data_IF_196414126792
#
_entry.id   IF_196414126792
#
_cell.length_a   1.000
_cell.length_b   1.000
_cell.length_c   1.000
_cell.angle_alpha   90.00
_cell.angle_beta   90.00
_cell.angle_gamma   90.00
#
_symmetry.space_group_name_H-M   'P 1'
#
loop_
_entity.id
_entity.type
_entity.pdbx_description
1 polymer ?
#
# COMPACT_ATOMS: atom_id res chain seq x y z
N UNK A 1 1.07 14.00 25.53
CA UNK A 1 1.76 14.48 24.20
C UNK A 1 1.86 13.26 23.63
N UNK A 2 1.23 12.39 22.80
CA UNK A 2 1.42 11.45 21.70
C UNK A 2 1.99 11.71 20.71
N UNK A 3 3.30 11.49 20.48
CA UNK A 3 4.75 11.30 19.20
C UNK A 3 3.96 10.35 18.36
N UNK A 4 2.49 10.79 17.60
CA UNK A 4 2.03 10.09 16.41
C UNK A 4 3.14 10.04 15.39
N UNK A 5 4.08 9.18 15.44
CA UNK A 5 5.19 8.56 14.00
C UNK A 5 4.38 7.98 13.42
N UNK A 6 3.43 8.29 12.10
CA UNK A 6 2.62 7.90 11.46
C UNK A 6 3.34 7.80 10.20
N UNK A 7 4.55 8.09 9.88
CA UNK A 7 5.03 8.20 8.61
C UNK A 7 4.85 6.87 7.46
N UNK A 8 4.78 7.55 6.39
CA UNK A 8 4.28 6.30 5.43
C UNK A 8 5.29 5.00 5.51
N UNK A 9 6.88 4.73 5.92
CA UNK A 9 7.61 4.57 5.91
C UNK A 9 8.04 4.27 7.46
N UNK A 10 7.58 4.48 8.63
CA UNK A 10 7.98 4.55 9.85
C UNK A 10 8.33 3.25 10.17
N UNK A 11 6.67 2.48 10.43
CA UNK A 11 6.64 0.78 10.66
C UNK A 11 8.01 0.21 9.60
N UNK A 12 8.01 0.28 8.73
CA UNK A 12 8.99 -0.73 7.93
C UNK A 12 10.47 -0.66 8.28
N UNK A 13 10.66 0.67 8.50
CA UNK A 13 12.12 0.93 8.92
C UNK A 13 12.43 0.04 10.07
N UNK A 14 11.20 0.62 11.06
CA UNK A 14 11.51 -0.22 12.49
C UNK A 14 11.41 -1.98 12.54
N UNK A 15 11.14 -2.32 11.34
CA UNK A 15 10.98 -3.76 10.84
C UNK A 15 12.20 -4.23 10.81
N UNK A 16 13.10 -3.46 9.76
CA UNK A 16 13.90 -3.85 9.31
C UNK A 16 15.17 -3.16 10.12
N UNK A 17 14.75 -2.65 10.70
CA UNK A 17 15.85 -2.63 12.41
C UNK A 17 15.95 -3.21 13.02
N UNK A 18 14.64 -3.81 13.74
CA UNK A 18 14.64 -5.22 14.47
C UNK A 18 15.06 -6.78 13.70
N UNK A 19 14.78 -6.68 12.71
CA UNK A 19 15.31 -8.06 11.80
C UNK A 19 16.85 -7.34 11.94
N UNK A 20 17.59 -6.26 11.59
CA UNK A 20 19.52 -6.57 11.66
C UNK A 20 19.25 -6.64 12.77
N UNK A 21 19.00 -6.07 14.24
CA UNK A 21 19.46 -6.41 15.44
C UNK A 21 20.08 -7.18 15.70
N UNK A 22 18.76 -8.62 15.54
CA UNK A 22 18.10 -9.68 15.90
C UNK A 22 19.19 -10.69 15.10
N UNK A 23 19.93 -10.57 13.66
CA UNK A 23 20.49 -11.44 12.98
C UNK A 23 21.79 -10.89 13.84
N UNK A 24 22.34 -9.93 14.14
CA UNK A 24 23.19 -9.46 15.09
C UNK A 24 23.32 -10.26 16.43
N UNK A 25 22.43 -9.87 17.02
CA UNK A 25 22.83 -10.93 18.25
C UNK A 25 22.50 -12.10 18.34
N UNK A 26 21.82 -12.73 17.34
CA UNK A 26 22.09 -14.28 17.45
C UNK A 26 23.32 -14.39 16.37
N UNK A 27 23.95 -14.08 15.73
CA UNK A 27 25.57 -14.09 15.54
C UNK A 27 26.17 -14.25 16.28
N UNK A 28 26.51 -12.87 17.15
CA UNK A 28 27.39 -12.62 18.10
C UNK A 28 27.41 -13.35 19.11
N UNK A 29 26.44 -13.47 19.50
CA UNK A 29 25.85 -14.24 21.01
C UNK A 29 26.05 -16.05 20.45
N UNK A 30 26.23 -16.55 19.48
CA UNK A 30 25.81 -17.64 19.04
C UNK A 30 26.53 -19.14 19.66
N UNK A 31 27.80 -18.46 20.50
CA UNK A 31 27.94 -19.72 21.77
C UNK A 31 27.02 -19.59 22.95
N UNK A 32 26.07 -19.27 23.15
CA UNK A 32 24.86 -19.14 24.42
C UNK A 32 24.03 -20.05 23.56
N UNK A 33 23.81 -21.17 24.36
CA UNK A 33 22.88 -22.24 24.61
C UNK A 33 21.58 -21.58 24.10
N UNK A 34 20.95 -20.70 24.36
CA UNK A 34 19.45 -19.75 24.67
C UNK A 34 19.66 -19.22 23.36
N UNK A 35 20.28 -18.82 22.91
CA UNK A 35 20.67 -17.93 21.79
C UNK A 35 20.07 -18.86 20.86
N UNK A 36 20.73 -20.09 20.45
CA UNK A 36 20.59 -21.56 19.18
C UNK A 36 19.25 -21.31 19.05
N UNK A 37 18.47 -21.85 20.55
CA UNK A 37 16.97 -22.56 20.89
C UNK A 37 16.36 -20.99 20.37
N UNK A 38 16.62 -19.58 20.44
CA UNK A 38 15.89 -18.72 20.17
C UNK A 38 15.87 -18.31 18.41
N UNK A 39 17.15 -18.64 18.29
CA UNK A 39 17.57 -18.56 16.16
C UNK A 39 16.83 -19.63 15.61
N UNK A 40 16.96 -20.37 16.23
CA UNK A 40 16.11 -22.34 15.65
C UNK A 40 14.64 -22.11 15.49
N UNK A 41 14.13 -21.26 17.03
CA UNK A 41 12.71 -20.96 17.28
C UNK A 41 12.56 -19.94 16.04
N UNK A 42 13.04 -18.80 16.11
CA UNK A 42 13.24 -17.97 14.86
C UNK A 42 12.81 -18.27 13.32
N UNK A 43 13.78 -19.25 13.26
CA UNK A 43 13.61 -20.15 12.04
C UNK A 43 12.55 -20.81 11.69
N UNK A 44 11.97 -21.39 12.69
CA UNK A 44 10.98 -22.62 12.56
C UNK A 44 9.52 -21.72 12.41
N UNK A 45 9.39 -20.68 13.37
CA UNK A 45 8.31 -19.87 13.30
C UNK A 45 8.40 -19.29 11.46
N UNK A 46 9.04 -18.79 11.49
CA UNK A 46 8.90 -18.55 9.98
C UNK A 46 8.95 -19.63 8.89
N UNK A 47 9.62 -20.85 8.64
CA UNK A 47 9.04 -21.78 8.22
C UNK A 47 7.58 -22.49 8.63
N UNK A 48 7.15 -22.72 9.36
CA UNK A 48 5.69 -22.89 10.02
C UNK A 48 4.86 -21.66 9.57
N UNK A 49 5.00 -20.57 9.18
CA UNK A 49 4.74 -19.45 8.62
C UNK A 49 3.86 -19.71 7.00
N UNK A 50 5.25 -20.28 6.30
CA UNK A 50 4.44 -21.01 5.04
C UNK A 50 3.53 -22.00 4.86
N UNK A 51 3.43 -22.95 6.05
CA UNK A 51 2.67 -23.82 5.86
C UNK A 51 1.10 -23.78 5.61
N UNK A 52 0.37 -22.81 6.72
CA UNK A 52 -0.91 -21.80 6.27
C UNK A 52 -0.89 -20.92 4.87
N UNK A 53 -0.80 -22.29 3.94
CA UNK A 53 -0.68 -21.06 2.32
C UNK A 53 0.15 -20.27 2.18
N UNK A 54 1.27 -20.41 2.63
CA UNK A 54 2.42 -18.97 2.56
C UNK A 54 1.55 -17.55 3.00
N UNK A 55 0.08 -17.29 3.37
CA UNK A 55 -0.60 -16.40 3.26
C UNK A 55 -0.04 -15.49 4.64
N UNK A 56 0.33 -15.94 5.49
CA UNK A 56 1.01 -15.35 6.35
C UNK A 56 2.14 -14.83 6.19
N UNK A 57 2.81 -15.54 5.30
CA UNK A 57 4.23 -15.61 4.90
C UNK A 57 4.38 -14.24 3.93
N UNK A 58 3.70 -13.86 2.76
CA UNK A 58 3.80 -13.57 1.89
C UNK A 58 3.35 -11.86 2.57
N UNK A 59 1.82 -11.78 3.49
CA UNK A 59 1.77 -10.26 4.08
C UNK A 59 2.92 -9.55 4.72
N UNK A 60 3.66 -10.51 5.44
CA UNK A 60 4.95 -10.32 6.04
C UNK A 60 5.76 -9.47 4.88
N UNK A 61 6.00 -10.24 4.04
CA UNK A 61 7.02 -9.64 2.71
C UNK A 61 6.44 -8.67 2.43
N UNK A 62 5.30 -8.57 1.85
CA UNK A 62 4.81 -7.37 1.35
C UNK A 62 4.63 -6.23 2.38
N UNK A 63 4.33 -6.25 3.54
CA UNK A 63 4.86 -5.59 4.34
C UNK A 63 6.26 -4.39 4.56
N UNK A 64 7.02 -5.72 4.81
CA UNK A 64 8.67 -5.16 4.88
C UNK A 64 9.25 -4.49 3.57
N UNK A 65 8.23 -4.65 2.71
CA UNK A 65 9.00 -4.56 1.10
C UNK A 65 7.87 -3.38 0.86
N UNK A 66 6.93 -2.83 1.13
CA UNK A 66 5.67 -1.80 0.73
C UNK A 66 5.30 -2.57 -0.29
N UNK A 67 4.94 -3.48 -1.03
CA UNK A 67 4.53 -3.91 -2.26
C UNK A 67 2.92 -4.08 -2.29
N UNK A 68 2.17 -4.19 -1.36
CA UNK A 68 0.94 -3.71 -1.03
C UNK A 68 0.84 -2.36 -2.35
N UNK A 69 1.87 -0.95 -2.31
CA UNK A 69 1.04 -0.19 -2.59
C UNK A 69 1.60 -0.10 -4.31
N UNK A 70 1.00 -0.29 -5.40
CA UNK A 70 0.44 0.03 -6.93
C UNK A 70 1.18 0.80 -7.21
N UNK A 71 0.67 2.55 -6.97
CA UNK A 71 0.45 3.64 -7.35
C UNK A 71 0.84 4.51 -6.32
N UNK A 72 1.29 5.78 -6.29
CA UNK A 72 1.07 6.83 -5.63
C UNK A 72 1.07 7.63 -6.55
N UNK A 73 0.12 8.73 -7.04
CA UNK A 73 -0.23 9.78 -7.45
C UNK A 73 -0.77 11.17 -6.71
N UNK A 74 0.24 12.02 -6.47
CA UNK A 74 0.20 13.04 -6.30
C UNK A 74 -0.63 14.09 -6.93
N UNK A 75 -1.80 14.16 -6.34
CA UNK A 75 -2.86 15.25 -6.83
C UNK A 75 -2.52 16.97 -6.75
N UNK A 76 -1.43 17.26 -5.63
CA UNK A 76 -1.62 18.58 -5.46
C UNK A 76 -0.01 18.50 -3.82
N UNK A 77 0.07 19.39 -3.77
CA UNK A 77 0.97 19.08 -2.50
C UNK A 77 0.41 18.70 -1.17
N UNK A 78 -1.22 18.54 -1.09
CA UNK A 78 -1.71 18.39 -0.12
C UNK A 78 -2.46 17.21 0.02
N UNK A 79 -2.39 16.98 -1.36
CA UNK A 79 -3.23 15.69 -1.67
C UNK A 79 -2.33 14.51 -2.56
N UNK A 80 -2.75 13.00 -2.48
CA UNK A 80 -1.95 12.10 -2.77
C UNK A 80 -3.38 11.18 -2.54
N UNK A 81 -3.13 10.22 -4.01
CA UNK A 81 -3.88 9.00 -3.93
C UNK A 81 -3.09 8.00 -4.08
N UNK A 82 -3.12 6.82 -3.57
CA UNK A 82 -2.71 5.61 -3.25
C UNK A 82 -3.45 4.66 -3.75
N UNK A 83 -3.02 4.01 -4.50
CA UNK A 83 -4.01 2.61 -5.04
C UNK A 83 -2.82 1.49 -4.45
N UNK A 84 -3.33 0.68 -3.49
CA UNK A 84 -2.66 -0.29 -2.95
C UNK A 84 -3.64 -1.74 -3.35
N UNK A 85 -3.02 -2.64 -3.18
CA UNK A 85 -3.58 -4.15 -3.34
C UNK A 85 -3.26 -5.04 -2.16
N UNK A 86 -3.59 -5.28 -1.60
CA UNK A 86 -2.77 -6.46 -0.17
C UNK A 86 -3.07 -7.96 -0.53
N UNK A 87 -1.95 -9.09 0.08
CA UNK A 87 -2.43 -10.09 -0.23
C UNK A 87 -3.83 -10.56 -0.56
N UNK A 88 -4.33 -11.16 -1.12
CA UNK A 88 -5.76 -11.51 -1.06
C UNK A 88 -7.11 -10.58 -0.98
N UNK A 89 -6.92 -9.19 -1.32
CA UNK A 89 -8.19 -8.37 -1.18
C UNK A 89 -8.31 -7.45 -2.59
N UNK A 90 -8.95 -7.07 -2.46
CA UNK A 90 -9.51 -6.26 -3.99
C UNK A 90 -8.31 -4.90 -3.77
N UNK A 91 -8.45 -4.65 -5.03
CA UNK A 91 -7.65 -3.45 -5.02
C UNK A 91 -8.63 -1.88 -4.35
N UNK A 92 -7.82 -1.49 -3.88
CA UNK A 92 -8.46 0.22 -3.39
C UNK A 92 -7.66 1.67 -3.64
N UNK A 93 -8.39 2.37 -3.60
CA UNK A 93 -7.71 3.51 -3.80
C UNK A 93 -7.85 4.20 -2.69
N UNK A 94 -6.82 4.68 -1.87
CA UNK A 94 -6.67 5.34 -1.13
C UNK A 94 -6.59 7.43 -0.96
N UNK A 95 -7.66 8.20 -0.84
CA UNK A 95 -7.23 9.17 -0.80
C UNK A 95 -6.68 9.60 0.70
N UNK A 96 -5.76 10.79 0.41
CA UNK A 96 -4.89 10.76 1.64
C UNK A 96 -5.16 12.60 1.99
N UNK A 97 -4.36 13.02 2.65
CA UNK A 97 -4.65 14.38 2.86
C UNK A 97 -2.66 14.23 3.29
N UNK A 98 -1.91 14.93 2.79
CA UNK A 98 -0.47 15.14 3.22
C UNK A 98 -0.54 16.32 4.39
N UNK A 99 0.01 16.22 5.54
CA UNK A 99 0.23 17.24 6.45
C UNK A 99 1.63 17.80 5.91
N UNK A 100 2.67 16.63 5.24
CA UNK A 100 4.17 16.97 5.61
C UNK A 100 4.64 16.40 4.29
N UNK A 101 5.91 17.54 3.70
CA UNK A 101 6.87 17.08 2.45
C UNK A 101 7.58 16.17 3.06
N UNK A 102 8.01 15.17 4.04
CA UNK A 102 8.90 14.43 4.24
C UNK A 102 8.55 13.40 4.28
N UNK A 103 8.64 12.20 3.23
CA UNK A 103 7.94 10.79 3.09
C UNK A 103 7.91 9.73 4.36
N UNK A 104 9.27 9.97 5.21
CA UNK A 104 9.20 9.46 6.59
C UNK A 104 8.09 10.21 7.65
N UNK A 105 8.12 11.47 7.67
CA UNK A 105 7.20 11.94 8.71
C UNK A 105 5.63 12.10 7.64
N UNK A 106 5.55 11.77 7.17
CA UNK A 106 4.52 12.18 5.81
C UNK A 106 2.79 11.48 6.74
N UNK A 107 2.90 12.22 7.38
CA UNK A 107 1.23 12.11 8.08
C UNK A 107 0.20 12.06 7.42
N UNK A 108 -0.02 11.14 6.92
CA UNK A 108 -1.31 10.82 5.85
C UNK A 108 -2.65 10.68 7.04
N UNK A 109 -3.99 11.50 6.71
CA UNK A 109 -5.01 11.11 7.12
C UNK A 109 -5.55 10.39 6.06
N UNK A 110 -6.06 9.08 6.33
CA UNK A 110 -7.17 9.03 4.98
C UNK A 110 -8.25 9.46 5.27
N UNK A 111 -8.80 10.04 3.72
CA UNK A 111 -10.08 10.95 3.94
C UNK A 111 -10.92 10.01 3.37
N UNK A 112 -11.06 9.15 1.89
CA UNK A 112 -12.02 8.64 1.45
C UNK A 112 -11.34 7.00 1.27
N UNK A 113 -11.56 5.97 1.06
CA UNK A 113 -11.56 4.49 0.46
C UNK A 113 -12.43 3.81 -0.17
N UNK A 114 -12.70 4.68 -1.88
CA UNK A 114 -13.62 4.12 -3.15
C UNK A 114 -12.37 2.37 -3.05
N UNK A 115 -13.47 2.06 -3.56
CA UNK A 115 -13.01 0.22 -4.73
C UNK A 115 -12.40 0.86 -5.35
N UNK A 116 -11.54 -0.03 -5.90
CA UNK A 116 -10.73 0.88 -7.42
C UNK A 116 -11.50 0.71 -8.73
N UNK A 117 -12.11 -0.72 -8.43
CA UNK A 117 -13.31 -1.33 -9.54
C UNK A 117 -14.64 -0.16 -9.64
N UNK A 118 -14.82 0.10 -8.82
CA UNK A 118 -16.33 1.35 -8.90
C UNK A 118 -15.60 2.86 -9.34
N UNK A 119 -14.97 3.38 -9.32
CA UNK A 119 -14.07 4.36 -9.92
C UNK A 119 -13.80 3.98 -11.28
N UNK A 120 -13.15 2.57 -12.01
CA UNK A 120 -12.96 2.51 -13.36
C UNK A 120 -14.14 2.43 -14.02
N UNK A 121 -15.21 1.95 -13.36
CA UNK A 121 -16.38 1.75 -14.02
C UNK A 121 -17.42 2.88 -14.02
N UNK A 122 -16.84 3.78 -13.12
CA UNK A 122 -17.35 5.61 -13.52
C UNK A 122 -16.94 6.46 -14.42
N UNK A 123 -15.08 6.32 -14.74
CA UNK A 123 -14.94 6.80 -15.62
C UNK A 123 -15.07 6.30 -16.95
N UNK A 124 -14.88 5.09 -16.54
CA UNK A 124 -15.46 4.49 -18.51
C UNK A 124 -16.36 3.87 -18.61
N UNK A 125 -17.39 4.59 -17.81
CA UNK A 125 -18.64 4.67 -18.17
C UNK A 125 -19.53 3.24 -18.37
N UNK A 126 -18.94 2.13 -17.94
CA UNK A 126 -19.14 0.82 -18.07
C UNK A 126 -19.53 0.09 -16.47
N UNK A 127 -20.42 -0.73 -17.39
CA UNK A 127 -20.74 -1.84 -16.17
C UNK A 127 -19.88 -2.57 -15.47
N UNK A 128 -20.28 -2.87 -13.90
CA UNK A 128 -19.71 -3.47 -13.00
C UNK A 128 -19.25 -4.95 -13.61
N UNK A 129 -20.59 -5.71 -14.27
CA UNK A 129 -20.75 -7.07 -14.59
C UNK A 129 -19.78 -6.84 -16.25
N UNK A 130 -19.13 -6.01 -16.59
CA UNK A 130 -18.26 -6.01 -18.18
C UNK A 130 -17.12 -7.31 -17.63
N UNK A 131 -17.19 -8.09 -18.52
CA UNK A 131 -15.92 -8.83 -18.52
C UNK A 131 -14.81 -7.87 -19.25
N UNK A 132 -14.29 -6.86 -19.56
CA UNK A 132 -13.47 -5.85 -19.89
C UNK A 132 -13.17 -5.24 -18.38
N UNK A 133 -13.77 -5.10 -17.63
CA UNK A 133 -13.40 -4.03 -16.26
C UNK A 133 -12.08 -4.85 -15.36
N UNK A 134 -12.10 -6.00 -15.62
CA UNK A 134 -10.70 -6.61 -15.01
C UNK A 134 -9.85 -5.98 -15.86
N UNK A 135 -9.65 -6.07 -17.34
CA UNK A 135 -8.43 -5.38 -18.10
C UNK A 135 -7.99 -3.80 -17.76
N UNK A 136 -9.23 -2.99 -17.87
CA UNK A 136 -8.87 -1.65 -17.50
C UNK A 136 -8.34 -1.80 -15.86
N UNK A 137 -8.80 -2.64 -14.77
CA UNK A 137 -8.28 -2.66 -13.43
C UNK A 137 -7.11 -2.81 -13.25
N UNK A 138 -6.41 -3.65 -14.23
CA UNK A 138 -4.90 -3.34 -14.14
C UNK A 138 -3.97 -2.52 -15.07
N UNK A 139 -4.60 -1.42 -15.42
CA UNK A 139 -3.84 -0.31 -16.23
C UNK A 139 -3.86 0.50 -15.17
N UNK A 140 -2.64 1.45 -15.52
CA UNK A 140 -2.06 2.31 -13.80
C UNK A 140 -3.25 3.66 -14.46
N UNK A 141 -3.42 4.10 -13.29
CA UNK A 141 -4.01 5.59 -13.94
C UNK A 141 -2.58 6.49 -14.26
N UNK A 142 -3.26 7.70 -15.20
CA UNK A 142 -1.90 8.35 -15.74
C UNK A 142 -2.29 9.45 -15.03
N UNK A 143 -2.89 10.03 -14.92
CA UNK A 143 -3.54 11.69 -14.74
C UNK A 143 -4.23 11.75 -13.33
N UNK A 144 -4.49 12.20 -12.42
CA UNK A 144 -5.31 12.89 -11.51
C UNK A 144 -5.71 14.15 -11.06
N UNK A 145 -6.29 14.99 -11.32
CA UNK A 145 -6.38 16.52 -10.91
C UNK A 145 -7.36 16.49 -10.12
N UNK A 146 -7.50 17.42 -9.22
CA UNK A 146 -8.42 18.00 -8.00
C UNK A 146 -9.37 18.65 -8.80
N UNK A 147 -10.94 18.56 -8.55
CA UNK A 147 -11.26 19.70 -9.26
C UNK A 147 -12.00 20.80 -8.48
N UNK A 148 -12.90 19.75 -6.90
CA UNK A 148 -13.58 20.45 -6.36
C UNK A 148 -13.37 20.30 -4.92
N UNK A 149 -13.06 20.73 -4.03
CA UNK A 149 -12.87 20.48 -2.43
C UNK A 149 -14.51 21.31 -1.85
N UNK A 150 -15.32 20.54 -1.04
CA UNK A 150 -16.21 20.85 -0.26
C UNK A 150 -15.90 20.29 0.85
N UNK A 151 -17.06 21.01 2.23
CA UNK A 151 -16.87 20.24 3.17
C UNK A 151 -17.09 18.91 3.44
N UNK A 152 -17.51 18.63 2.58
CA UNK A 152 -18.34 17.15 2.56
C UNK A 152 -18.07 16.14 1.62
N UNK A 153 -17.50 16.74 0.44
CA UNK A 153 -17.33 15.85 -0.79
C UNK A 153 -15.93 16.59 -1.26
N UNK A 154 -14.95 15.67 -2.11
CA UNK A 154 -13.54 15.87 -3.05
C UNK A 154 -13.96 15.44 -4.10
N UNK A 155 -14.15 16.25 -5.47
CA UNK A 155 -13.89 15.85 -6.75
C UNK A 155 -12.39 15.55 -7.09
N UNK A 156 -12.28 14.46 -7.53
CA UNK A 156 -11.33 14.01 -8.36
C UNK A 156 -11.76 13.78 -9.88
N UNK A 157 -10.44 14.63 -10.88
CA UNK A 157 -10.50 14.05 -12.39
C UNK A 157 -9.94 12.86 -12.12
N UNK A 158 -10.30 11.72 -13.00
CA UNK A 158 -9.35 10.67 -13.57
C UNK A 158 -9.00 10.33 -14.74
N UNK A 159 -7.92 10.32 -15.23
CA UNK A 159 -7.83 10.65 -17.07
C UNK A 159 -7.22 9.04 -16.99
N UNK A 160 -6.83 8.24 -17.93
CA UNK A 160 -6.64 6.94 -18.23
C UNK A 160 -6.37 6.92 -19.68
N UNK A 161 -5.45 5.99 -20.19
CA UNK A 161 -5.04 5.72 -21.45
C UNK A 161 -6.41 5.45 -22.03
N UNK A 162 -7.21 4.58 -22.22
CA UNK A 162 -8.16 3.99 -22.32
C UNK A 162 -9.51 5.29 -22.64
N UNK A 163 -9.55 6.25 -21.84
CA UNK A 163 -10.43 7.01 -22.35
C UNK A 163 -9.83 7.78 -23.28
N UNK A 164 -8.59 8.05 -23.38
CA UNK A 164 -7.90 9.07 -24.52
C UNK A 164 -8.38 8.34 -26.05
N UNK A 165 -8.48 7.18 -25.91
CA UNK A 165 -8.80 6.26 -27.22
C UNK A 165 -9.90 6.35 -27.47
N UNK A 166 -11.23 6.75 -26.72
CA UNK A 166 -12.84 6.64 -26.87
C UNK A 166 -13.17 8.21 -27.44
N UNK A 167 -12.31 9.34 -27.39
CA UNK A 167 -12.58 11.07 -27.68
C UNK A 167 -11.91 11.09 -29.09
N UNK A 168 -10.81 9.69 -29.52
CA UNK A 168 -10.08 9.99 -30.55
C UNK A 168 -10.66 9.28 -32.12
N UNK A 169 -11.39 8.23 -31.43
CA UNK A 169 -12.08 7.28 -32.75
C UNK A 169 -13.83 8.14 -33.44
#
# INVERSE_FOLDING_TARGET
>A
MGLNLKGEYTYQILAWTWIIFTFYIVIKFWKIIYIKIYGFLLFALVGLSILPMAIPFLSIVSFLFNMNTIQTIKVNDEYKIVVTKKVMAMKRAYIYNSESKFPILEKSNNIARPDYSDIVSETLNINFDDPKLYEYENEPIQQAKLISINKDSIGIEISNSQQKENYLS
#
